data_IF_684282576556
#
_entry.id   IF_684282576556
#
_cell.length_a   1.000
_cell.length_b   1.000
_cell.length_c   1.000
_cell.angle_alpha   90.00
_cell.angle_beta   90.00
_cell.angle_gamma   90.00
#
_symmetry.space_group_name_H-M   'P 1'
#
loop_
_entity.id
_entity.type
_entity.pdbx_description
1 polymer ?
#
# COMPACT_ATOMS: atom_id res chain seq x y z
N UNK A 1 -11.53 21.88 -10.03
CA UNK A 1 -11.10 20.75 -10.46
C UNK A 1 -9.32 20.59 -10.10
N UNK A 2 -8.41 21.66 -9.66
CA UNK A 2 -7.17 21.59 -9.06
C UNK A 2 -6.71 21.02 -8.31
N UNK A 3 -7.45 21.42 -6.94
CA UNK A 3 -8.07 20.36 -5.40
C UNK A 3 -7.93 18.96 -6.05
N UNK A 4 -8.86 18.45 -6.77
CA UNK A 4 -8.54 17.10 -6.68
C UNK A 4 -7.27 16.50 -7.28
N UNK A 5 -6.63 17.12 -8.60
CA UNK A 5 -5.37 16.55 -9.10
C UNK A 5 -3.99 16.87 -7.98
N UNK A 6 -4.21 18.03 -6.77
CA UNK A 6 -3.07 17.91 -5.98
C UNK A 6 -3.26 16.82 -5.04
N UNK A 7 -4.42 16.35 -4.57
CA UNK A 7 -4.77 15.29 -3.65
C UNK A 7 -4.41 13.96 -4.27
N UNK A 8 -4.75 14.01 -5.77
CA UNK A 8 -4.48 12.67 -6.61
C UNK A 8 -2.97 12.21 -6.51
N UNK A 9 -1.96 13.48 -6.85
CA UNK A 9 -0.71 13.63 -6.62
C UNK A 9 0.01 13.13 -5.74
N UNK A 10 -0.67 14.05 -4.51
CA UNK A 10 -0.06 13.19 -2.98
C UNK A 10 -0.47 12.27 -2.65
N UNK A 11 -1.75 11.38 -3.07
CA UNK A 11 -1.94 9.91 -3.13
C UNK A 11 -0.70 8.83 -3.98
N UNK A 12 -0.64 9.32 -5.16
CA UNK A 12 0.60 9.13 -5.93
C UNK A 12 2.18 8.94 -4.78
N UNK A 13 2.35 10.20 -4.33
CA UNK A 13 3.60 9.91 -3.99
C UNK A 13 3.82 9.41 -2.67
N UNK A 14 2.46 9.52 -1.93
CA UNK A 14 2.38 8.73 -0.67
C UNK A 14 2.82 7.23 -1.07
N UNK A 15 1.59 6.64 -2.06
CA UNK A 15 2.11 5.12 -2.72
C UNK A 15 3.40 4.62 -3.06
N UNK A 16 4.06 5.91 -3.83
CA UNK A 16 5.73 5.54 -4.26
C UNK A 16 6.12 5.61 -3.15
N UNK A 17 6.36 6.08 -2.06
CA UNK A 17 6.80 5.87 -0.72
C UNK A 17 6.81 4.69 0.40
N UNK A 18 5.44 4.36 -0.18
CA UNK A 18 4.50 2.91 0.33
C UNK A 18 5.55 1.75 -0.50
N UNK A 19 5.55 1.86 -1.63
CA UNK A 19 6.58 0.58 -2.46
C UNK A 19 7.83 0.70 -2.18
N UNK A 20 8.39 1.73 -2.02
CA UNK A 20 9.79 1.87 -1.44
C UNK A 20 9.99 1.06 -0.07
N UNK A 21 9.06 0.89 1.32
CA UNK A 21 8.91 0.31 2.02
C UNK A 21 8.90 -1.01 1.49
N UNK A 22 7.74 -1.55 0.53
CA UNK A 22 7.41 -2.59 1.13
C UNK A 22 8.84 -3.40 -0.11
N UNK A 23 9.25 -2.75 -0.78
CA UNK A 23 10.65 -3.39 -1.51
C UNK A 23 11.93 -3.50 -0.43
N UNK A 24 12.10 -2.99 0.51
CA UNK A 24 12.72 -3.12 1.44
C UNK A 24 12.87 -3.92 2.87
N UNK A 25 11.07 -4.42 2.72
CA UNK A 25 10.45 -5.04 3.78
C UNK A 25 10.55 -6.28 2.94
N UNK A 26 10.53 -6.57 1.82
CA UNK A 26 10.79 -8.02 1.02
C UNK A 26 12.17 -8.28 1.13
N UNK A 27 13.48 -6.84 1.26
CA UNK A 27 14.79 -7.49 1.18
C UNK A 27 15.05 -7.71 2.21
N UNK A 28 14.43 -7.21 3.53
CA UNK A 28 14.95 -8.02 4.99
C UNK A 28 14.10 -8.89 4.78
N UNK A 29 13.02 -9.28 4.74
CA UNK A 29 12.37 -10.94 5.33
C UNK A 29 13.65 -12.02 4.85
N UNK A 30 14.68 -11.78 3.98
CA UNK A 30 16.09 -12.95 4.36
C UNK A 30 16.90 -12.66 5.31
N UNK A 31 16.80 -11.75 5.78
CA UNK A 31 17.64 -11.04 7.46
C UNK A 31 18.13 -12.02 8.52
N UNK A 32 16.71 -12.37 8.27
CA UNK A 32 16.17 -12.88 9.88
C UNK A 32 17.35 -14.49 10.11
N UNK A 33 17.88 -14.51 9.35
CA UNK A 33 18.71 -15.70 9.53
C UNK A 33 20.31 -15.38 10.02
N UNK A 34 20.53 -13.67 9.89
CA UNK A 34 22.41 -14.00 9.71
C UNK A 34 22.87 -13.17 11.09
N UNK A 35 21.73 -13.33 12.30
CA UNK A 35 22.36 -13.50 13.79
C UNK A 35 22.28 -15.02 14.11
N UNK A 36 23.48 -15.47 14.48
CA UNK A 36 23.82 -16.44 15.39
C UNK A 36 23.94 -16.48 16.99
N UNK A 37 22.92 -15.33 17.29
CA UNK A 37 23.24 -14.79 18.66
C UNK A 37 21.62 -14.33 18.52
N UNK A 38 20.32 -14.81 17.60
CA UNK A 38 18.78 -14.57 18.03
C UNK A 38 18.56 -15.35 16.87
N UNK A 39 17.72 -16.79 17.44
CA UNK A 39 17.03 -17.56 16.70
C UNK A 39 15.38 -17.23 16.51
N UNK A 40 14.83 -16.56 16.31
CA UNK A 40 13.40 -16.29 16.97
C UNK A 40 13.22 -15.26 16.52
N UNK A 41 13.73 -14.17 15.16
CA UNK A 41 13.00 -12.99 14.89
C UNK A 41 12.22 -13.14 13.30
N UNK A 42 10.85 -13.50 13.72
CA UNK A 42 10.06 -14.18 12.55
C UNK A 42 9.78 -13.02 11.39
N UNK A 43 10.10 -13.06 10.02
CA UNK A 43 10.04 -12.34 8.78
C UNK A 43 8.55 -12.63 7.98
N UNK A 44 8.03 -11.33 7.37
CA UNK A 44 7.41 -11.21 6.74
C UNK A 44 6.87 -12.38 5.51
N UNK A 45 5.59 -13.20 5.31
CA UNK A 45 5.37 -14.14 4.55
C UNK A 45 5.39 -13.35 3.07
N UNK A 46 6.50 -13.86 2.11
CA UNK A 46 7.18 -13.93 0.89
C UNK A 46 6.15 -13.36 -0.51
N UNK A 47 5.11 -14.21 -0.01
CA UNK A 47 4.04 -14.19 -1.33
C UNK A 47 3.36 -13.32 -0.96
N UNK A 48 2.43 -12.91 0.65
CA UNK A 48 1.85 -11.87 0.38
C UNK A 48 2.18 -10.31 0.43
N UNK A 49 3.90 -10.41 0.86
CA UNK A 49 4.56 -9.39 0.55
C UNK A 49 4.37 -9.06 -0.93
N UNK A 50 4.63 -9.62 -2.09
CA UNK A 50 4.58 -9.89 -3.33
C UNK A 50 3.43 -9.51 -3.95
N UNK A 51 2.57 -9.92 -4.11
CA UNK A 51 1.02 -9.75 -3.89
C UNK A 51 1.02 -8.21 -4.02
N UNK A 52 1.16 -7.41 -2.37
CA UNK A 52 1.36 -6.20 -2.06
C UNK A 52 1.76 -5.25 -3.09
N UNK A 53 2.88 -5.32 -3.26
CA UNK A 53 4.06 -4.62 -4.40
C UNK A 53 3.80 -4.44 -5.62
N UNK A 54 3.34 -5.60 -6.22
CA UNK A 54 2.45 -5.85 -7.58
C UNK A 54 1.33 -4.78 -7.75
N UNK A 55 0.33 -4.71 -6.21
CA UNK A 55 -1.34 -3.92 -6.45
C UNK A 55 -1.11 -2.48 -6.33
N UNK A 56 0.32 -2.37 -5.21
CA UNK A 56 0.95 -0.89 -5.14
C UNK A 56 1.39 -0.32 -6.72
N UNK A 57 2.26 -0.96 -7.53
CA UNK A 57 2.82 -0.57 -8.79
C UNK A 57 1.35 -0.66 -9.75
N UNK A 58 0.27 -1.45 -9.66
CA UNK A 58 -0.81 -1.46 -10.60
C UNK A 58 -1.54 -0.31 -10.07
N UNK A 59 -1.34 0.07 -8.82
CA UNK A 59 -2.53 1.40 -8.91
C UNK A 59 -1.55 2.60 -9.00
N UNK A 60 0.09 2.92 -9.00
CA UNK A 60 0.60 4.02 -9.53
C UNK A 60 0.17 4.13 -10.99
N UNK A 61 0.41 3.15 -11.40
CA UNK A 61 0.07 3.33 -13.25
C UNK A 61 -1.16 3.61 -13.05
N UNK A 62 -2.06 3.14 -12.85
CA UNK A 62 -3.66 3.53 -13.09
C UNK A 62 -3.62 4.98 -12.56
N UNK A 63 -3.12 5.17 -11.31
CA UNK A 63 -3.52 6.84 -10.69
C UNK A 63 -2.52 8.03 -11.63
N UNK A 64 -1.59 7.23 -12.05
CA UNK A 64 -0.73 8.04 -13.29
C UNK A 64 -1.97 8.39 -14.54
N UNK A 65 -1.97 7.64 -14.88
CA UNK A 65 -3.08 7.30 -16.46
C UNK A 65 -4.14 8.03 -16.01
N UNK A 66 -4.90 7.88 -14.62
CA UNK A 66 -6.43 8.97 -14.62
C UNK A 66 -5.03 10.27 -13.93
N UNK A 67 -4.40 10.86 -13.66
CA UNK A 67 -4.26 12.24 -13.83
C UNK A 67 -3.20 12.95 -14.96
N UNK A 68 -2.71 11.84 -15.76
CA UNK A 68 -2.20 12.85 -17.23
C UNK A 68 -2.76 12.61 -18.21
N UNK A 69 -3.60 11.06 -18.43
CA UNK A 69 -4.17 10.49 -19.91
C UNK A 69 -5.88 10.88 -19.53
N UNK A 70 -6.17 11.96 -18.20
CA UNK A 70 -7.93 12.23 -18.01
C UNK A 70 -8.99 11.10 -18.50
N UNK A 71 -8.38 9.58 -18.26
CA UNK A 71 -9.17 8.65 -18.56
C UNK A 71 -10.32 8.82 -17.52
N UNK A 72 -11.51 8.33 -17.72
CA UNK A 72 -12.95 8.47 -17.27
C UNK A 72 -12.93 8.15 -16.10
N UNK A 73 -13.80 8.94 -15.40
CA UNK A 73 -14.47 8.75 -13.85
C UNK A 73 -14.11 7.39 -13.22
N UNK A 74 -15.22 6.32 -14.18
CA UNK A 74 -14.76 5.08 -13.95
C UNK A 74 -13.56 3.94 -13.51
N UNK A 75 -12.76 5.07 -14.07
CA UNK A 75 -11.45 4.22 -13.93
C UNK A 75 -10.48 4.89 -12.58
N UNK A 76 -11.24 6.36 -12.21
CA UNK A 76 -10.57 6.81 -11.17
C UNK A 76 -10.76 5.78 -9.66
N UNK A 77 -11.94 4.49 -9.68
CA UNK A 77 -12.09 3.67 -8.52
C UNK A 77 -11.69 2.75 -8.61
N UNK A 78 -10.68 2.43 -9.76
CA UNK A 78 -9.43 1.05 -9.65
C UNK A 78 -8.43 1.31 -8.61
N UNK A 79 -7.62 2.54 -8.48
CA UNK A 79 -7.03 2.73 -7.54
C UNK A 79 -6.90 2.44 -6.38
N UNK A 80 -8.34 3.12 -6.02
CA UNK A 80 -8.74 2.79 -4.47
C UNK A 80 -9.31 1.00 -4.16
N UNK A 81 -9.78 0.63 -5.51
CA UNK A 81 -9.95 -1.24 -4.76
C UNK A 81 -8.08 -1.57 -4.92
N UNK A 82 -7.40 -1.12 -6.06
CA UNK A 82 -5.76 -1.55 -5.40
C UNK A 82 -5.00 -1.03 -4.11
N UNK A 83 -5.70 -0.15 -3.47
CA UNK A 83 -5.25 0.65 -2.45
C UNK A 83 -5.74 -0.58 -1.14
N UNK A 84 -7.30 -0.42 -1.35
CA UNK A 84 -7.93 -1.51 -0.01
C UNK A 84 -6.80 -2.93 -0.71
N UNK A 85 -7.01 -3.75 -1.84
CA UNK A 85 -6.19 -4.91 -1.91
C UNK A 85 -5.12 -5.04 -1.13
N UNK A 86 -4.19 -4.39 -1.59
CA UNK A 86 -2.60 -3.84 -0.90
C UNK A 86 -2.97 -4.09 0.18
N UNK A 87 -4.07 -3.07 0.94
CA UNK A 87 -4.00 -3.28 3.03
C UNK A 87 -4.38 -4.59 3.57
N UNK A 88 -5.47 -5.21 2.61
CA UNK A 88 -5.57 -6.33 2.88
C UNK A 88 -4.70 -7.63 2.59
N UNK A 89 -3.96 -7.61 1.83
CA UNK A 89 -2.78 -8.61 1.75
C UNK A 89 -1.49 -8.39 2.76
N UNK A 90 -1.39 -6.96 2.87
CA UNK A 90 -0.27 -6.25 4.05
C UNK A 90 -0.56 -6.92 5.49
N UNK A 91 -1.67 -6.41 5.83
CA UNK A 91 -2.94 -6.99 7.10
C UNK A 91 -2.65 -8.92 7.06
N UNK A 92 -3.03 -9.60 6.07
CA UNK A 92 -2.94 -10.89 6.36
C UNK A 92 -1.45 -11.33 6.77
N UNK A 93 -0.41 -10.69 6.38
CA UNK A 93 0.84 -10.31 6.50
C UNK A 93 1.17 -10.46 8.20
N UNK A 94 0.60 -9.18 8.30
CA UNK A 94 0.57 -9.03 9.43
C UNK A 94 -0.24 -9.96 10.81
N UNK A 95 -1.25 -10.13 10.30
CA UNK A 95 -2.19 -11.52 10.95
C UNK A 95 -1.12 -12.61 11.01
N UNK A 96 -0.30 -13.22 10.53
CA UNK A 96 0.55 -14.54 10.55
C UNK A 96 1.61 -14.26 11.44
N UNK A 97 1.92 -12.69 11.58
CA UNK A 97 3.19 -12.49 12.63
C UNK A 97 1.94 -12.99 14.53
N UNK A 98 1.26 -11.78 14.73
CA UNK A 98 0.77 -12.45 15.74
C UNK A 98 0.06 -13.37 16.56
N UNK A 99 -0.33 -14.87 14.96
CA UNK A 99 -0.26 -16.02 15.60
C UNK A 99 0.84 -16.92 15.75
N UNK A 100 2.07 -16.12 15.58
CA UNK A 100 3.26 -16.62 16.22
C UNK A 100 4.02 -15.84 17.51
N UNK A 101 4.52 -17.28 17.94
CA UNK A 101 4.98 -16.72 19.42
C UNK A 101 6.54 -16.41 18.93
N UNK A 102 6.80 -15.51 18.58
CA UNK A 102 7.84 -15.07 18.67
C UNK A 102 8.17 -13.01 18.42
N UNK A 103 9.48 -12.47 18.30
CA UNK A 103 9.41 -11.18 18.24
C UNK A 103 9.21 -10.36 16.58
N UNK A 104 8.98 -9.85 16.41
CA UNK A 104 8.75 -9.11 15.31
C UNK A 104 10.19 -8.29 15.26
N UNK A 105 10.38 -8.56 13.26
CA UNK A 105 11.26 -8.44 12.87
C UNK A 105 11.16 -7.38 12.25
N UNK A 106 12.71 -6.33 11.88
CA UNK A 106 12.26 -4.78 11.17
C UNK A 106 11.32 -5.28 9.94
N UNK A 107 10.88 -6.07 8.78
CA UNK A 107 10.29 -6.84 7.93
C UNK A 107 8.83 -6.69 8.67
N UNK A 108 8.28 -6.97 9.69
CA UNK A 108 7.18 -6.72 10.65
C UNK A 108 6.42 -5.52 10.42
N UNK A 109 7.30 -4.67 10.99
CA UNK A 109 7.41 -3.32 11.20
C UNK A 109 7.32 -2.35 10.29
N UNK A 110 8.55 -2.68 9.30
CA UNK A 110 8.21 -1.93 7.86
C UNK A 110 6.54 -2.46 7.05
N UNK A 111 6.29 -3.59 6.75
CA UNK A 111 4.63 -4.14 6.47
C UNK A 111 3.83 -3.48 7.36
N UNK A 112 3.52 -3.10 8.08
CA UNK A 112 3.08 -2.49 9.34
C UNK A 112 2.32 -0.63 8.62
N UNK A 113 4.39 -0.41 8.73
CA UNK A 113 4.02 1.39 8.00
C UNK A 113 3.00 1.00 6.78
N UNK A 114 3.85 0.34 5.70
CA UNK A 114 3.02 0.18 4.58
C UNK A 114 1.31 -0.20 4.73
N UNK A 115 0.96 -0.91 5.25
CA UNK A 115 -0.56 -1.16 5.31
C UNK A 115 -0.77 0.14 6.17
N UNK A 116 -0.44 1.37 7.06
CA UNK A 116 -1.00 2.30 7.28
C UNK A 116 -0.69 3.06 6.30
N UNK A 117 0.13 3.78 5.35
CA UNK A 117 0.50 4.09 4.36
C UNK A 117 -0.71 3.96 3.43
N UNK A 118 -0.35 2.91 2.89
CA UNK A 118 -1.48 2.72 1.72
C UNK A 118 -3.05 2.76 2.13
N UNK A 119 -3.47 2.73 3.62
CA UNK A 119 -4.77 3.17 3.79
C UNK A 119 -4.67 4.27 3.47
N UNK A 120 -3.94 5.50 4.21
CA UNK A 120 -4.33 6.92 4.08
C UNK A 120 -4.09 7.35 2.28
N UNK A 121 -3.25 6.59 1.75
CA UNK A 121 -3.09 7.07 0.15
C UNK A 121 -4.43 6.59 -0.65
N UNK A 122 -5.38 5.34 -0.19
CA UNK A 122 -6.38 4.72 -0.65
C UNK A 122 -7.83 6.32 -0.02
N UNK A 123 -7.73 6.11 1.23
CA UNK A 123 -8.58 7.66 1.38
C UNK A 123 -8.34 8.85 0.88
N UNK A 124 -6.72 9.32 0.58
CA UNK A 124 -6.72 10.51 -0.03
C UNK A 124 -7.25 10.48 -2.03
N UNK A 125 -7.34 9.05 -2.50
CA UNK A 125 -7.63 8.78 -2.99
C UNK A 125 -9.33 8.89 -3.63
N UNK A 126 -10.10 8.40 -2.81
CA UNK A 126 -11.37 7.65 -2.85
C UNK A 126 -11.89 9.25 -2.48
N UNK A 127 -11.53 10.43 -1.21
CA UNK A 127 -11.85 11.62 -1.31
C UNK A 127 -11.86 12.41 -2.64
N UNK A 128 -10.44 12.24 -3.46
CA UNK A 128 -10.70 13.21 -4.78
C UNK A 128 -11.26 12.66 -5.66
N UNK A 129 -11.41 11.82 -5.58
CA UNK A 129 -12.58 11.45 -6.66
C UNK A 129 -13.57 10.97 -6.36
N UNK A 130 -14.33 12.09 -5.44
CA UNK A 130 -15.65 12.16 -4.99
C UNK A 130 -16.51 10.84 -4.38
N UNK A 131 -15.78 9.31 -4.23
CA UNK A 131 -16.37 8.86 -4.04
C UNK A 131 -17.08 8.44 -2.27
N UNK A 132 -16.34 8.90 -1.53
CA UNK A 132 -16.46 9.23 0.08
C UNK A 132 -17.53 10.28 0.01
N UNK A 133 -17.50 11.65 -0.61
CA UNK A 133 -18.82 12.78 -0.59
C UNK A 133 -20.33 12.24 -1.14
N UNK A 134 -20.45 11.45 -1.76
CA UNK A 134 -21.85 11.00 -2.00
C UNK A 134 -22.54 11.54 -3.40
N UNK A 135 -21.52 11.38 -4.52
CA UNK A 135 -21.75 11.89 -5.93
C UNK A 135 -22.24 13.55 -6.14
N UNK A 136 -21.61 14.09 -5.24
CA UNK A 136 -22.03 15.60 -5.57
C UNK A 136 -20.63 16.37 -5.89
N UNK A 137 -19.70 16.23 -6.96
CA UNK A 137 -18.65 16.72 -7.60
C UNK A 137 -19.06 16.55 -8.93
N UNK A 138 -20.33 16.78 -9.36
CA UNK A 138 -20.11 17.36 -10.74
C UNK A 138 -20.59 18.73 -11.95
N UNK A 139 -19.98 19.66 -11.53
CA UNK A 139 -20.03 20.38 -12.29
C UNK A 139 -18.56 20.97 -12.68
#
# INVERSE_FOLDING_TARGET
MERNRTLLLASMALAALTLLFAIISLATSGWGGISIFRPTVRTAPAALGILAVLFIIASLIVTALVVFAKLSSKMSLLPIVMFFLTSLFTMGTLIGFFNGNGTAGYSYNLMATVHVFIVIAGLIAAFASGVLLGGKTGA
#
